data_IF_318162857026
#
_entry.id   IF_318162857026
#
_cell.length_a   1.000
_cell.length_b   1.000
_cell.length_c   1.000
_cell.angle_alpha   90.00
_cell.angle_beta   90.00
_cell.angle_gamma   90.00
#
_symmetry.space_group_name_H-M   'P 1'
#
loop_
_entity.id
_entity.type
_entity.pdbx_description
1 polymer ?
#
# COMPACT_ATOMS: atom_id res chain seq x y z
N UNK A 1 -14.19 4.80 9.20
CA UNK A 1 -14.95 3.49 8.40
C UNK A 1 -14.01 2.36 9.01
N UNK A 2 -14.31 1.37 9.46
CA UNK A 2 -13.45 0.46 10.21
C UNK A 2 -12.78 -0.67 9.24
N UNK A 3 -11.73 -0.29 8.93
CA UNK A 3 -10.73 -0.89 7.64
C UNK A 3 -10.13 -2.13 8.18
N UNK A 4 -10.80 -3.00 8.07
CA UNK A 4 -10.15 -4.51 8.62
C UNK A 4 -8.64 -4.44 7.97
N UNK A 5 -8.11 -4.65 6.61
CA UNK A 5 -7.52 -4.58 5.50
C UNK A 5 -7.48 -3.79 4.73
N UNK A 6 -5.94 -2.80 4.36
CA UNK A 6 -5.29 -2.19 3.39
C UNK A 6 -4.44 -3.06 2.70
N UNK A 7 -4.96 -2.61 0.97
CA UNK A 7 -4.38 -2.95 0.27
C UNK A 7 -3.35 -1.78 -0.59
N UNK A 8 -2.04 -2.13 -0.76
CA UNK A 8 -1.81 -0.53 -1.40
C UNK A 8 -0.33 -1.02 -2.77
N UNK A 9 -0.96 -0.95 -3.67
CA UNK A 9 0.34 -1.16 -4.88
C UNK A 9 1.16 -0.14 -4.88
N UNK A 10 2.23 -0.60 -5.32
CA UNK A 10 3.68 -0.17 -5.10
C UNK A 10 4.15 -0.32 -6.89
N UNK A 11 4.96 0.45 -7.01
CA UNK A 11 5.61 0.35 -8.37
C UNK A 11 6.95 0.70 -8.05
N UNK A 12 7.90 0.75 -9.17
CA UNK A 12 9.35 1.90 -9.03
C UNK A 12 9.05 3.34 -9.19
N UNK A 13 8.00 4.21 -9.26
CA UNK A 13 7.77 5.25 -9.22
C UNK A 13 8.30 5.91 -8.18
N UNK A 14 8.59 7.46 -8.24
CA UNK A 14 9.33 8.67 -7.08
C UNK A 14 7.90 8.50 -6.36
N UNK A 15 6.57 8.09 -6.78
CA UNK A 15 5.86 8.05 -5.74
C UNK A 15 5.07 7.13 -4.77
N UNK A 16 5.98 6.32 -4.59
CA UNK A 16 6.06 4.96 -3.97
C UNK A 16 5.78 4.97 -2.61
N UNK A 17 6.92 5.95 -2.37
CA UNK A 17 7.10 6.40 -0.71
C UNK A 17 6.23 6.73 -0.22
N UNK A 18 5.60 8.00 -0.86
CA UNK A 18 4.50 9.10 -0.53
C UNK A 18 3.04 8.63 -0.28
N UNK A 19 2.61 7.24 -1.52
CA UNK A 19 1.48 6.16 -1.06
C UNK A 19 1.90 5.64 -0.43
N UNK A 20 2.93 4.87 0.09
CA UNK A 20 2.98 4.16 1.04
C UNK A 20 2.81 4.30 2.71
N UNK A 21 3.78 5.23 2.61
CA UNK A 21 3.70 6.74 4.22
C UNK A 21 2.04 6.69 4.57
N UNK A 22 1.33 7.40 3.42
CA UNK A 22 -0.31 7.47 3.70
C UNK A 22 -0.81 5.99 4.06
N UNK A 23 -0.86 5.14 3.43
CA UNK A 23 -1.56 3.74 4.00
C UNK A 23 -0.96 3.18 4.77
N UNK A 24 0.05 3.27 5.39
CA UNK A 24 0.76 2.50 6.95
C UNK A 24 0.02 3.88 8.01
N UNK A 25 0.11 5.58 7.93
CA UNK A 25 -0.67 6.06 8.91
C UNK A 25 -2.27 5.68 8.95
N UNK A 26 -2.66 5.31 8.01
CA UNK A 26 -4.33 5.06 7.66
C UNK A 26 -4.02 3.57 8.79
N UNK A 27 -3.43 2.73 8.44
CA UNK A 27 -3.27 1.59 8.60
C UNK A 27 -3.48 1.54 10.14
N UNK A 28 -2.25 2.31 11.02
CA UNK A 28 -2.01 2.62 12.26
C UNK A 28 -3.16 2.79 12.74
N UNK A 29 -3.88 3.93 12.19
CA UNK A 29 -5.03 4.64 12.89
C UNK A 29 -6.10 3.73 12.78
N UNK A 30 -6.55 2.86 12.09
CA UNK A 30 -7.71 2.13 11.04
C UNK A 30 -7.58 0.56 12.05
N UNK A 31 -6.21 0.64 13.12
CA UNK A 31 -5.67 -0.73 13.51
C UNK A 31 -5.89 -1.79 12.40
N UNK A 32 -5.73 -1.68 11.08
CA UNK A 32 -5.91 -2.77 9.86
C UNK A 32 -4.37 -3.05 9.92
N UNK A 33 -4.50 -4.41 9.28
CA UNK A 33 -3.81 -4.94 8.21
C UNK A 33 -3.32 -4.74 6.79
N UNK A 34 -1.95 -3.68 6.95
CA UNK A 34 -1.43 -3.30 5.64
C UNK A 34 -0.87 -4.38 4.92
N UNK A 35 -1.17 -4.43 3.64
CA UNK A 35 -0.93 -5.55 2.37
C UNK A 35 0.17 -4.78 1.31
N UNK A 36 1.22 -4.97 0.71
CA UNK A 36 1.60 -4.61 -0.32
C UNK A 36 1.21 -5.10 -1.55
N UNK A 37 1.20 -4.65 -2.82
CA UNK A 37 1.10 -5.38 -4.15
C UNK A 37 2.36 -5.05 -4.68
N UNK A 38 3.09 -5.80 -4.97
CA UNK A 38 4.39 -5.07 -6.38
C UNK A 38 3.82 -6.08 -7.35
N UNK A 39 3.62 -5.55 -8.52
CA UNK A 39 3.33 -6.17 -9.80
C UNK A 39 4.17 -6.10 -10.68
N UNK A 40 4.53 -7.23 -10.95
CA UNK A 40 6.33 -7.57 -11.88
C UNK A 40 5.58 -7.49 -13.28
N UNK A 41 6.10 -6.91 -14.09
CA UNK A 41 5.68 -7.02 -15.53
C UNK A 41 6.60 -8.04 -16.28
N UNK A 42 6.36 -9.03 -16.38
CA UNK A 42 7.39 -10.45 -17.09
C UNK A 42 6.92 -9.59 -18.68
N UNK A 43 7.62 -9.12 -18.92
CA UNK A 43 8.02 -9.03 -20.68
C UNK A 43 7.29 -10.77 -21.03
N UNK A 44 6.14 -11.38 -22.06
CA UNK A 44 5.93 -12.37 -22.72
C UNK A 44 6.62 -12.07 -23.73
#
# INVERSE_FOLDING_TARGET
>A
MNFQRILVAINHSLLTSTVFDRALNLAQKEQAHLMILHCLIEPI
#
